data_IF_368838769400
#
_entry.id   IF_368838769400
#
_cell.length_a   1.000
_cell.length_b   1.000
_cell.length_c   1.000
_cell.angle_alpha   90.00
_cell.angle_beta   90.00
_cell.angle_gamma   90.00
#
_symmetry.space_group_name_H-M   'P 1'
#
loop_
_entity.id
_entity.type
_entity.pdbx_description
1 polymer ?
#
# COMPACT_ATOMS: atom_id res chain seq x y z
N UNK A 1 -13.40 -82.00 25.28
CA UNK A 1 -12.28 -82.35 25.97
C UNK A 1 -11.07 -81.09 24.99
N UNK A 2 -11.52 -79.87 24.78
CA UNK A 2 -10.54 -78.71 23.68
C UNK A 2 -10.83 -77.68 24.71
N UNK A 3 -9.68 -76.79 25.52
CA UNK A 3 -9.65 -75.49 25.39
C UNK A 3 -8.08 -75.01 25.09
N UNK A 4 -8.19 -74.03 24.56
CA UNK A 4 -7.05 -73.57 23.83
C UNK A 4 -5.89 -72.57 25.15
N UNK A 5 -5.06 -72.43 24.32
CA UNK A 5 -3.75 -71.44 25.07
C UNK A 5 -4.04 -70.27 24.84
N UNK A 6 -4.49 -68.94 25.94
CA UNK A 6 -4.48 -68.07 25.99
C UNK A 6 -3.24 -67.33 26.32
N UNK A 7 -2.44 -66.30 25.07
CA UNK A 7 -1.15 -65.70 25.22
C UNK A 7 -1.23 -63.92 26.05
N UNK A 8 -1.23 -64.06 26.71
CA UNK A 8 -1.36 -62.62 27.31
C UNK A 8 -0.02 -61.56 26.96
N UNK A 9 -0.80 -60.53 26.03
CA UNK A 9 -0.74 -59.63 25.07
C UNK A 9 0.03 -58.40 26.71
N UNK A 10 0.99 -57.92 26.40
CA UNK A 10 1.75 -57.10 27.54
C UNK A 10 1.36 -55.70 26.85
N UNK A 11 0.73 -54.37 27.56
CA UNK A 11 0.45 -53.24 26.44
C UNK A 11 1.83 -52.32 27.00
N UNK A 12 2.33 -51.85 26.36
CA UNK A 12 3.23 -50.97 26.73
C UNK A 12 3.07 -49.60 26.65
N UNK A 13 2.36 -48.71 27.51
CA UNK A 13 1.57 -47.48 27.64
C UNK A 13 2.83 -46.59 27.05
N UNK A 14 3.05 -46.07 25.69
CA UNK A 14 3.87 -45.01 26.10
C UNK A 14 3.21 -43.35 26.00
N UNK A 15 4.14 -43.17 27.30
CA UNK A 15 3.87 -41.92 27.86
C UNK A 15 4.31 -40.44 26.70
N UNK A 16 3.71 -39.86 26.12
CA UNK A 16 3.62 -39.27 25.27
C UNK A 16 4.29 -37.54 25.89
N UNK A 17 5.63 -37.55 27.44
CA UNK A 17 6.12 -36.35 27.33
C UNK A 17 5.99 -35.01 26.93
N UNK A 18 4.84 -34.25 26.75
CA UNK A 18 4.89 -32.79 26.08
C UNK A 18 6.24 -32.38 27.41
N UNK A 19 7.73 -31.83 26.15
CA UNK A 19 8.76 -31.30 26.31
C UNK A 19 7.96 -29.60 26.08
N UNK A 20 7.77 -29.26 27.12
CA UNK A 20 7.14 -27.56 27.46
C UNK A 20 8.89 -27.16 27.17
N UNK A 21 9.76 -26.92 26.09
CA UNK A 21 10.94 -26.06 26.18
C UNK A 21 10.72 -24.36 26.35
N UNK A 22 10.88 -24.25 27.82
CA UNK A 22 11.01 -22.45 27.77
C UNK A 22 11.30 -21.25 26.79
N UNK A 23 10.57 -20.48 26.64
CA UNK A 23 10.73 -19.75 25.29
C UNK A 23 11.74 -18.64 25.87
N UNK A 24 12.89 -18.91 25.31
CA UNK A 24 14.03 -17.63 25.76
C UNK A 24 13.17 -16.04 25.44
N UNK A 25 13.10 -15.62 25.62
CA UNK A 25 12.17 -13.82 26.15
C UNK A 25 13.45 -12.95 24.99
N UNK A 26 13.28 -13.37 23.37
CA UNK A 26 13.37 -12.25 22.73
C UNK A 26 12.73 -11.11 22.84
N UNK A 27 12.59 -9.65 22.87
CA UNK A 27 11.42 -8.71 22.75
C UNK A 27 11.16 -8.96 21.24
N UNK A 28 9.43 -9.06 21.47
CA UNK A 28 8.50 -9.42 20.28
C UNK A 28 9.41 -8.15 19.18
N UNK A 29 9.73 -9.16 17.97
CA UNK A 29 10.15 -8.18 16.52
C UNK A 29 8.48 -7.83 15.86
N UNK A 30 9.01 -6.66 15.76
CA UNK A 30 7.66 -6.49 14.49
C UNK A 30 7.91 -6.81 13.44
N UNK A 31 6.52 -7.28 12.87
CA UNK A 31 5.82 -7.24 11.52
C UNK A 31 5.09 -6.08 10.89
N UNK A 32 5.57 -6.46 9.44
CA UNK A 32 4.49 -5.33 8.86
C UNK A 32 3.68 -6.24 7.86
N UNK A 33 2.37 -5.19 7.55
CA UNK A 33 1.66 -5.98 6.27
C UNK A 33 1.57 -4.83 5.25
N UNK A 34 1.30 -4.69 4.44
CA UNK A 34 1.19 -4.05 3.39
C UNK A 34 -0.44 -4.43 2.46
N UNK A 35 -0.99 -4.03 2.68
CA UNK A 35 -2.28 -4.49 1.02
C UNK A 35 -2.16 -3.91 -0.14
N UNK A 36 -2.81 -4.87 -0.20
CA UNK A 36 -3.09 -4.75 -1.91
C UNK A 36 -4.16 -5.91 -2.47
N UNK A 37 -4.41 -5.33 -3.71
CA UNK A 37 -5.60 -6.25 -4.22
C UNK A 37 -5.63 -7.59 -4.11
N UNK A 38 -6.94 -8.30 -3.27
CA UNK A 38 -6.51 -9.82 -3.01
C UNK A 38 -5.37 -9.83 -2.07
N UNK A 39 -4.51 -8.99 -1.74
CA UNK A 39 -3.00 -9.73 -1.36
C UNK A 39 -2.97 -8.81 -0.33
N UNK A 40 -1.88 -9.42 0.49
CA UNK A 40 -1.08 -8.78 1.77
C UNK A 40 0.54 -9.09 1.55
N UNK A 41 1.07 -8.08 1.18
CA UNK A 41 2.92 -8.36 1.29
C UNK A 41 3.30 -7.88 3.01
N UNK A 42 3.76 -9.71 3.45
CA UNK A 42 4.51 -9.08 5.04
C UNK A 42 5.55 -9.53 4.91
N UNK A 43 6.26 -8.53 5.87
CA UNK A 43 7.61 -8.45 5.55
C UNK A 43 8.21 -8.18 7.37
N UNK A 44 8.87 -8.83 7.56
CA UNK A 44 9.82 -8.68 9.20
C UNK A 44 11.41 -8.39 8.95
N UNK A 45 12.25 -8.38 10.14
CA UNK A 45 13.77 -8.19 10.37
C UNK A 45 14.22 -9.43 10.38
N UNK A 46 15.06 -9.91 9.67
CA UNK A 46 15.55 -11.54 10.05
C UNK A 46 16.25 -11.65 11.33
N UNK A 47 15.70 -12.86 12.59
CA UNK A 47 15.51 -13.57 13.25
C UNK A 47 17.39 -14.01 13.47
N UNK A 48 18.07 -13.36 14.37
CA UNK A 48 19.53 -14.74 14.82
C UNK A 48 19.12 -16.18 14.71
N UNK A 49 19.94 -16.61 14.55
CA UNK A 49 19.48 -18.27 13.79
C UNK A 49 18.62 -18.65 13.44
N UNK A 50 17.57 -18.72 12.86
CA UNK A 50 16.69 -18.42 12.21
C UNK A 50 16.78 -18.84 10.91
N UNK A 51 16.62 -20.38 10.43
CA UNK A 51 16.69 -20.93 9.40
C UNK A 51 15.19 -20.96 8.41
N UNK A 52 14.00 -20.59 9.10
CA UNK A 52 12.78 -20.53 8.71
C UNK A 52 12.16 -20.20 9.40
N UNK A 53 10.78 -19.84 8.61
CA UNK A 53 9.40 -18.74 9.22
C UNK A 53 8.38 -19.77 8.93
N UNK A 54 7.52 -19.76 9.91
CA UNK A 54 5.85 -20.18 10.13
C UNK A 54 5.14 -19.15 10.15
N UNK A 55 4.27 -18.71 8.98
CA UNK A 55 3.41 -17.53 8.49
C UNK A 55 2.35 -18.23 9.06
N UNK A 56 1.62 -17.53 10.27
CA UNK A 56 0.15 -17.89 10.45
C UNK A 56 -0.89 -16.54 9.78
N UNK A 57 -1.73 -17.05 9.41
CA UNK A 57 -2.64 -15.71 9.10
C UNK A 57 -4.04 -16.38 9.30
N UNK A 58 -5.12 -15.47 9.79
CA UNK A 58 -6.82 -15.95 10.04
C UNK A 58 -7.69 -14.79 9.80
N UNK A 59 -9.11 -15.33 9.92
CA UNK A 59 -10.02 -14.09 10.26
C UNK A 59 -10.15 -13.80 11.45
N UNK A 60 -9.86 -14.39 12.66
CA UNK A 60 -9.95 -13.70 13.68
C UNK A 60 -8.17 -13.41 14.51
N UNK A 61 -8.59 -12.68 15.70
CA UNK A 61 -7.24 -12.75 16.40
C UNK A 61 -6.58 -13.77 17.06
N UNK A 62 -4.95 -13.93 15.90
CA UNK A 62 -4.15 -15.53 16.66
C UNK A 62 -3.73 -14.29 18.05
N UNK A 63 -4.18 -15.37 19.12
CA UNK A 63 -3.51 -15.02 20.52
C UNK A 63 -2.26 -16.58 20.93
N UNK A 64 -2.58 -17.52 20.41
CA UNK A 64 -1.58 -18.57 19.99
C UNK A 64 -0.82 -19.14 18.52
N UNK A 65 -0.04 -18.75 18.25
CA UNK A 65 0.51 -19.46 17.05
C UNK A 65 0.24 -20.70 16.53
N UNK A 66 0.19 -20.85 17.59
CA UNK A 66 0.51 -23.05 17.99
C UNK A 66 -0.85 -23.59 17.17
N UNK A 67 -1.83 -22.74 17.62
CA UNK A 67 -3.18 -22.95 17.58
C UNK A 67 -3.66 -22.71 15.85
N UNK A 68 -2.97 -22.48 15.06
CA UNK A 68 -3.23 -21.33 13.84
C UNK A 68 -4.17 -21.68 13.18
N UNK A 69 -4.02 -22.78 12.82
CA UNK A 69 -5.44 -23.59 12.04
C UNK A 69 -6.95 -24.17 12.62
N UNK A 70 -6.91 -23.88 14.03
CA UNK A 70 -7.85 -24.06 14.63
C UNK A 70 -8.34 -22.70 14.43
N UNK A 71 -8.16 -21.73 14.11
CA UNK A 71 -8.42 -20.02 14.33
C UNK A 71 -9.44 -20.14 12.74
N UNK A 72 -10.48 -19.16 12.90
CA UNK A 72 -11.41 -19.43 11.39
C UNK A 72 -10.23 -18.93 10.77
N UNK A 73 -10.45 -19.38 9.49
CA UNK A 73 -9.57 -19.42 8.11
C UNK A 73 -7.85 -19.38 8.37
N UNK A 74 -7.98 -20.15 9.58
CA UNK A 74 -6.60 -20.28 9.96
C UNK A 74 -5.73 -20.72 8.57
N UNK A 75 -4.29 -20.18 8.21
CA UNK A 75 -3.26 -20.64 7.28
C UNK A 75 -2.15 -20.51 8.11
N UNK A 76 -1.57 -21.96 7.35
CA UNK A 76 -0.29 -21.86 7.58
C UNK A 76 0.81 -21.68 6.38
N UNK A 77 1.94 -21.37 6.67
CA UNK A 77 3.01 -21.45 5.10
C UNK A 77 4.63 -20.83 6.09
N UNK A 78 5.28 -22.11 5.23
CA UNK A 78 6.66 -21.64 5.66
C UNK A 78 7.50 -20.84 4.40
N UNK A 79 8.23 -20.34 4.88
CA UNK A 79 9.12 -19.27 3.76
C UNK A 79 10.37 -19.23 4.35
N UNK A 80 11.53 -19.65 3.65
CA UNK A 80 13.08 -19.49 4.14
C UNK A 80 13.64 -17.83 4.37
N UNK A 81 12.85 -16.94 3.45
CA UNK A 81 12.67 -15.48 3.33
C UNK A 81 12.04 -14.16 4.46
N UNK A 82 12.63 -13.34 4.85
CA UNK A 82 12.18 -12.67 5.71
C UNK A 82 10.60 -11.82 4.97
N UNK A 83 10.38 -12.10 3.37
CA UNK A 83 9.21 -11.23 3.24
C UNK A 83 8.11 -12.67 2.51
N UNK A 84 6.51 -12.25 2.71
CA UNK A 84 5.74 -13.01 1.96
C UNK A 84 4.69 -12.80 1.24
N UNK A 85 4.38 -12.81 -0.05
CA UNK A 85 3.41 -12.12 -0.68
C UNK A 85 1.74 -13.20 -0.32
N UNK A 86 0.92 -13.00 0.71
CA UNK A 86 0.06 -13.76 0.66
C UNK A 86 -1.23 -13.31 -0.12
N UNK A 87 -1.43 -14.63 -1.74
CA UNK A 87 -2.45 -13.79 -2.34
C UNK A 87 -3.82 -14.53 -2.41
N UNK A 88 -5.19 -14.40 -3.04
CA UNK A 88 -6.64 -14.72 -3.08
C UNK A 88 -7.25 -14.57 -1.93
N UNK A 89 -6.94 -13.37 -0.81
CA UNK A 89 -6.95 -12.80 0.07
C UNK A 89 -8.99 -12.11 -0.53
N UNK A 90 -9.71 -11.92 0.45
CA UNK A 90 -11.02 -11.16 -0.07
C UNK A 90 -10.56 -9.54 0.22
N UNK A 91 -11.05 -8.80 -0.34
CA UNK A 91 -11.15 -7.42 -0.11
C UNK A 91 -11.92 -6.61 0.42
N UNK A 92 -11.58 -6.08 1.50
CA UNK A 92 -12.48 -5.23 2.66
C UNK A 92 -12.47 -6.07 3.96
N UNK A 93 -12.05 -7.62 3.75
CA UNK A 93 -11.90 -8.33 5.44
C UNK A 93 -10.86 -8.72 5.73
N UNK A 94 -11.20 -8.05 6.85
CA UNK A 94 -9.91 -8.29 8.24
C UNK A 94 -9.28 -9.54 8.16
N UNK A 95 -7.58 -9.65 8.04
CA UNK A 95 -6.93 -10.73 8.19
C UNK A 95 -6.08 -10.25 9.90
N UNK A 96 -5.49 -11.18 10.19
CA UNK A 96 -4.57 -11.27 11.30
C UNK A 96 -3.29 -11.85 10.84
N UNK A 97 -2.53 -11.60 11.14
CA UNK A 97 -0.99 -11.92 10.92
C UNK A 97 0.01 -12.33 11.99
N UNK A 98 0.65 -13.61 12.36
CA UNK A 98 1.80 -13.90 12.96
C UNK A 98 2.62 -14.58 12.76
N UNK A 99 4.05 -14.68 12.85
CA UNK A 99 5.37 -14.75 12.07
C UNK A 99 5.80 -16.03 13.69
N UNK A 100 6.25 -16.79 13.32
CA UNK A 100 7.39 -18.04 13.90
C UNK A 100 8.60 -17.91 13.13
N UNK A 101 9.72 -17.53 13.89
CA UNK A 101 10.65 -18.16 13.63
C UNK A 101 11.77 -19.30 14.22
N UNK A 102 12.06 -20.26 13.51
CA UNK A 102 12.55 -21.23 13.77
C UNK A 102 13.95 -22.00 12.95
N UNK A 103 14.32 -23.05 13.85
CA UNK A 103 15.44 -23.64 12.78
C UNK A 103 15.55 -25.03 13.22
N UNK A 104 16.01 -25.82 12.35
CA UNK A 104 15.97 -27.19 12.36
C UNK A 104 15.99 -28.17 13.36
N UNK A 105 15.93 -27.38 14.50
CA UNK A 105 16.12 -27.89 15.99
C UNK A 105 15.22 -27.22 17.15
N UNK A 106 15.08 -26.22 17.25
CA UNK A 106 14.32 -25.16 18.05
C UNK A 106 13.42 -24.17 17.79
N UNK A 107 12.37 -23.75 18.30
CA UNK A 107 11.24 -22.52 18.04
C UNK A 107 12.63 -21.05 18.08
N UNK A 108 12.54 -19.98 17.90
CA UNK A 108 13.26 -19.31 18.07
C UNK A 108 12.56 -17.61 18.77
N UNK A 109 11.16 -17.67 18.29
CA UNK A 109 10.29 -16.48 18.95
C UNK A 109 9.24 -16.13 18.25
N UNK A 110 8.32 -15.53 18.63
CA UNK A 110 7.14 -15.26 17.66
C UNK A 110 6.82 -13.79 17.86
N UNK A 111 6.25 -13.20 16.35
CA UNK A 111 6.28 -11.66 16.74
C UNK A 111 4.90 -11.62 17.54
N UNK A 112 4.55 -10.17 17.59
CA UNK A 112 3.52 -9.52 17.41
C UNK A 112 2.43 -9.93 16.40
N UNK A 113 1.07 -10.16 16.95
CA UNK A 113 -0.15 -9.84 16.16
C UNK A 113 -0.58 -8.80 15.24
N UNK A 114 -0.41 -8.81 13.89
CA UNK A 114 -1.07 -7.28 13.48
C UNK A 114 -2.30 -7.77 12.26
N UNK A 115 -2.78 -6.72 11.87
CA UNK A 115 -4.28 -6.87 11.45
C UNK A 115 -4.19 -6.01 10.02
N UNK A 116 -4.32 -6.46 9.09
CA UNK A 116 -4.45 -5.82 7.76
C UNK A 116 -5.96 -6.11 7.35
N UNK A 117 -6.38 -5.44 5.82
CA UNK A 117 -7.48 -5.24 5.37
C UNK A 117 -6.87 -5.33 3.54
N UNK A 118 -6.81 -6.63 3.08
CA UNK A 118 -6.36 -6.32 1.45
C UNK A 118 -7.56 -5.56 0.77
N UNK A 119 -6.80 -4.46 0.50
CA UNK A 119 -7.82 -3.75 -0.68
C UNK A 119 -7.79 -3.59 -2.15
N UNK A 120 -9.39 -3.60 -2.87
CA UNK A 120 -9.41 -3.78 -3.90
C UNK A 120 -9.57 -2.05 -3.80
N UNK A 121 -8.60 -1.59 -5.11
CA UNK A 121 -9.01 -0.12 -5.27
C UNK A 121 -10.24 -0.43 -5.65
N UNK A 122 -11.63 -0.37 -5.37
CA UNK A 122 -12.87 -0.69 -5.80
C UNK A 122 -13.50 0.19 -6.83
N UNK A 123 -12.85 0.81 -6.70
CA UNK A 123 -13.18 1.99 -8.45
C UNK A 123 -11.55 3.29 -8.05
N UNK A 124 -11.58 2.90 -9.77
CA UNK A 124 -10.61 4.33 -9.77
C UNK A 124 -11.30 5.57 -10.09
N UNK A 125 -10.38 6.70 -9.84
CA UNK A 125 -11.08 7.98 -9.90
C UNK A 125 -10.96 8.09 -11.25
N UNK A 126 -11.88 8.51 -11.75
CA UNK A 126 -11.91 9.78 -12.87
C UNK A 126 -10.09 9.97 -13.66
N UNK A 127 -10.39 10.83 -14.62
CA UNK A 127 -9.01 10.74 -15.29
C UNK A 127 -9.04 12.32 -15.07
N UNK A 128 -10.42 13.28 -15.03
CA UNK A 128 -9.83 14.64 -15.36
C UNK A 128 -10.59 14.93 -16.30
N UNK A 129 -10.75 14.44 -17.53
CA UNK A 129 -11.16 14.30 -18.76
C UNK A 129 -12.33 14.60 -18.47
N UNK A 130 -13.03 16.19 -19.39
CA UNK A 130 -14.65 15.96 -19.21
C UNK A 130 -15.18 16.58 -20.82
N UNK A 131 -16.60 16.01 -20.17
CA UNK A 131 -17.41 15.74 -21.64
C UNK A 131 -17.58 16.78 -22.52
N UNK A 132 -16.40 17.81 -22.72
CA UNK A 132 -15.34 18.45 -24.14
C UNK A 132 -14.38 17.73 -25.15
N UNK A 133 -13.88 17.04 -24.41
CA UNK A 133 -12.51 16.52 -24.39
C UNK A 133 -13.17 14.58 -25.43
N UNK A 134 -13.83 14.88 -26.19
CA UNK A 134 -13.73 13.12 -26.74
C UNK A 134 -13.59 13.77 -27.95
N UNK A 135 -12.72 12.32 -29.13
CA UNK A 135 -12.49 12.43 -30.02
C UNK A 135 -13.37 11.62 -31.05
N UNK A 136 -13.50 12.48 -31.98
CA UNK A 136 -14.48 11.78 -33.32
C UNK A 136 -13.87 10.81 -34.67
N UNK A 137 -14.70 10.43 -34.98
CA UNK A 137 -14.14 9.32 -36.12
C UNK A 137 -13.34 9.92 -36.85
N UNK A 138 -12.03 9.29 -37.17
CA UNK A 138 -10.96 9.17 -38.15
C UNK A 138 -10.16 10.92 -37.65
N UNK A 139 -10.57 11.48 -36.88
CA UNK A 139 -9.64 12.81 -36.62
C UNK A 139 -9.14 12.74 -35.29
N UNK A 140 -8.18 13.76 -34.84
CA UNK A 140 -7.56 13.82 -33.53
C UNK A 140 -8.18 15.27 -32.78
N UNK A 141 -9.09 15.77 -33.44
CA UNK A 141 -9.58 16.99 -32.99
C UNK A 141 -10.95 16.59 -31.65
N UNK A 142 -10.71 17.33 -30.70
CA UNK A 142 -11.55 17.19 -30.16
C UNK A 142 -12.85 17.97 -30.05
N UNK A 143 -13.82 17.14 -29.32
CA UNK A 143 -15.43 17.60 -29.76
C UNK A 143 -16.11 17.55 -28.66
N UNK A 144 -17.71 17.98 -28.18
CA UNK A 144 -18.39 17.32 -26.96
C UNK A 144 -18.44 16.08 -27.39
N UNK A 145 -18.36 15.73 -25.85
CA UNK A 145 -18.90 14.08 -26.29
C UNK A 145 -19.98 13.70 -26.24
N UNK A 146 -21.24 14.56 -26.13
CA UNK A 146 -22.80 14.35 -26.74
C UNK A 146 -22.81 14.79 -27.83
N UNK A 147 -22.02 15.35 -28.92
CA UNK A 147 -22.36 15.30 -30.16
C UNK A 147 -21.74 14.16 -30.84
N UNK A 148 -22.97 13.80 -32.23
CA UNK A 148 -22.83 13.00 -32.93
C UNK A 148 -21.57 12.20 -33.52
N UNK A 149 -20.51 13.50 -33.71
CA UNK A 149 -19.47 12.76 -34.30
C UNK A 149 -18.36 12.11 -33.47
N UNK A 150 -18.66 12.48 -32.05
CA UNK A 150 -17.72 11.62 -31.16
C UNK A 150 -18.76 10.71 -30.64
N UNK A 151 -19.85 10.14 -30.72
CA UNK A 151 -20.83 8.66 -30.84
C UNK A 151 -20.37 7.89 -31.57
N UNK A 152 -20.25 8.40 -32.95
CA UNK A 152 -19.78 8.12 -34.09
C UNK A 152 -18.62 6.80 -33.77
N UNK A 153 -17.30 7.36 -33.07
CA UNK A 153 -16.86 6.70 -33.02
C UNK A 153 -16.74 5.62 -31.80
N UNK A 154 -17.64 6.24 -30.91
CA UNK A 154 -17.80 5.11 -29.74
C UNK A 154 -19.08 5.59 -28.60
N UNK A 155 -19.10 5.16 -27.75
CA UNK A 155 -19.72 5.55 -26.73
C UNK A 155 -19.67 5.70 -25.57
N UNK A 156 -18.30 5.11 -25.03
CA UNK A 156 -17.42 4.87 -23.65
C UNK A 156 -16.33 5.63 -24.33
N UNK A 157 -16.27 6.39 -24.11
CA UNK A 157 -14.57 7.95 -23.89
C UNK A 157 -14.85 8.22 -22.61
N UNK A 158 -13.27 8.44 -21.97
CA UNK A 158 -13.39 9.28 -20.59
C UNK A 158 -14.39 9.72 -20.59
N UNK A 159 -14.75 11.43 -21.21
CA UNK A 159 -15.67 12.03 -20.90
C UNK A 159 -16.98 12.20 -21.39
N UNK A 160 -17.41 10.50 -21.73
CA UNK A 160 -18.78 9.75 -21.73
C UNK A 160 -19.60 9.25 -20.90
N UNK A 161 -18.57 8.36 -19.79
CA UNK A 161 -18.96 7.13 -19.07
C UNK A 161 -18.13 7.76 -17.86
N UNK A 162 -18.51 7.63 -16.32
CA UNK A 162 -17.58 8.06 -15.60
C UNK A 162 -18.75 8.68 -14.32
N UNK A 163 -17.74 9.43 -13.59
CA UNK A 163 -18.25 9.87 -12.03
C UNK A 163 -17.87 11.47 -12.69
N UNK A 164 -17.35 12.03 -13.61
CA UNK A 164 -17.83 13.66 -14.34
C UNK A 164 -19.02 13.64 -15.33
N UNK A 165 -19.54 12.56 -15.39
CA UNK A 165 -20.95 12.27 -15.88
C UNK A 165 -22.16 11.97 -15.22
N UNK A 166 -22.05 11.11 -14.20
CA UNK A 166 -23.01 11.01 -13.47
C UNK A 166 -23.06 11.36 -12.21
N UNK A 167 -21.90 12.40 -11.37
CA UNK A 167 -21.73 12.90 -10.28
C UNK A 167 -20.74 14.32 -10.37
N UNK A 168 -21.02 14.57 -11.74
CA UNK A 168 -20.57 15.58 -12.19
C UNK A 168 -20.17 17.25 -11.26
N UNK A 169 -20.78 17.33 -9.89
CA UNK A 169 -20.72 18.54 -8.77
C UNK A 169 -19.11 18.31 -8.58
N UNK A 170 -18.79 19.41 -8.44
CA UNK A 170 -16.90 20.02 -8.71
C UNK A 170 -17.05 20.66 -6.98
N UNK A 171 -18.26 20.38 -6.01
CA UNK A 171 -17.60 20.92 -5.10
C UNK A 171 -16.89 20.06 -3.50
N UNK A 172 -16.69 18.55 -4.24
CA UNK A 172 -15.87 17.77 -2.93
C UNK A 172 -14.40 17.40 -4.08
N UNK A 173 -14.32 17.88 -4.94
CA UNK A 173 -13.43 16.90 -6.04
C UNK A 173 -13.70 18.03 -7.75
N UNK A 174 -12.93 17.91 -8.75
CA UNK A 174 -13.39 18.52 -10.21
C UNK A 174 -13.19 17.31 -10.63
N UNK A 175 -14.13 17.31 -11.73
CA UNK A 175 -14.12 16.44 -12.90
C UNK A 175 -13.94 14.91 -12.61
N UNK A 176 -15.34 14.50 -12.14
CA UNK A 176 -15.00 13.38 -11.43
C UNK A 176 -14.26 12.71 -10.20
N UNK A 177 -13.15 13.58 -9.23
CA UNK A 177 -13.11 13.40 -8.57
C UNK A 177 -13.71 13.58 -7.33
N UNK A 178 -13.50 12.85 -6.05
CA UNK A 178 -14.47 13.29 -4.94
C UNK A 178 -13.34 13.01 -3.59
N UNK A 179 -13.55 14.28 -2.71
CA UNK A 179 -12.45 14.53 -1.54
C UNK A 179 -12.74 14.73 -0.26
N UNK A 180 -12.64 14.22 0.59
CA UNK A 180 -13.00 14.93 2.17
C UNK A 180 -11.29 15.40 2.76
N UNK A 181 -11.38 16.70 3.00
CA UNK A 181 -10.43 17.36 4.30
C UNK A 181 -10.64 16.11 5.33
N UNK A 182 -9.43 15.92 6.26
CA UNK A 182 -9.26 15.69 6.99
C UNK A 182 -8.20 15.94 8.13
N UNK A 183 -8.62 16.43 9.70
CA UNK A 183 -8.06 16.72 10.37
C UNK A 183 -6.88 16.26 10.76
N UNK A 184 -5.69 16.81 11.66
CA UNK A 184 -5.05 16.13 12.51
C UNK A 184 -5.08 14.66 13.53
N UNK A 185 -6.35 15.00 13.85
CA UNK A 185 -6.72 13.73 14.85
C UNK A 185 -7.36 12.94 13.82
N UNK A 186 -7.57 13.16 12.47
CA UNK A 186 -8.34 12.31 11.51
C UNK A 186 -9.78 12.53 11.76
N UNK A 187 -10.35 13.25 12.41
CA UNK A 187 -11.61 13.47 11.75
C UNK A 187 -12.20 14.59 10.54
N UNK A 188 -13.00 14.19 9.64
CA UNK A 188 -13.48 14.55 8.69
C UNK A 188 -13.95 16.08 8.69
N UNK A 189 -13.10 16.68 8.35
CA UNK A 189 -13.57 18.39 7.99
C UNK A 189 -14.68 18.99 6.96
N UNK A 190 -15.57 20.00 6.99
CA UNK A 190 -16.01 20.62 5.95
C UNK A 190 -15.37 21.19 4.56
N UNK A 191 -15.53 21.12 3.60
CA UNK A 191 -14.79 21.33 2.55
C UNK A 191 -14.22 22.79 2.51
N UNK A 192 -15.03 23.99 2.98
CA UNK A 192 -14.61 25.09 3.49
C UNK A 192 -13.59 25.02 4.52
N UNK A 193 -13.08 24.08 4.84
CA UNK A 193 -11.37 24.11 5.62
C UNK A 193 -10.47 24.72 5.59
N UNK A 194 -10.16 25.72 6.13
CA UNK A 194 -9.03 26.28 5.41
C UNK A 194 -7.07 25.81 5.44
N UNK A 195 -8.17 24.87 6.71
CA UNK A 195 -6.59 23.59 6.84
C UNK A 195 -6.64 22.50 7.67
N UNK A 196 -5.99 21.38 6.47
CA UNK A 196 -6.02 19.96 6.88
C UNK A 196 -4.97 19.18 6.42
N UNK A 197 -4.97 18.27 7.61
CA UNK A 197 -3.84 17.17 7.63
C UNK A 197 -3.63 16.01 6.56
N UNK A 198 -4.79 15.33 6.18
CA UNK A 198 -5.30 14.57 5.05
C UNK A 198 -5.89 14.69 4.07
N UNK A 199 -6.04 14.16 2.68
CA UNK A 199 -7.30 13.96 2.14
C UNK A 199 -7.57 12.72 2.15
N UNK A 200 -9.01 12.33 1.78
CA UNK A 200 -9.86 10.94 1.84
C UNK A 200 -9.97 10.93 0.53
N UNK A 201 -10.16 10.21 -0.21
CA UNK A 201 -10.35 10.29 -1.27
C UNK A 201 -11.84 8.62 -1.31
N UNK A 202 -12.77 9.76 -1.48
CA UNK A 202 -14.25 8.90 -1.24
C UNK A 202 -14.42 7.75 -2.23
N UNK A 203 -13.93 7.99 -3.65
CA UNK A 203 -13.60 6.91 -4.62
C UNK A 203 -13.52 5.45 -4.01
N UNK A 204 -11.64 5.74 -4.32
CA UNK A 204 -10.43 4.55 -3.81
C UNK A 204 -10.65 4.16 -2.40
N UNK A 205 -11.03 5.30 -1.69
CA UNK A 205 -11.39 4.99 0.00
C UNK A 205 -9.89 5.19 0.85
N UNK A 206 -8.78 5.76 -0.14
CA UNK A 206 -7.30 6.00 0.10
C UNK A 206 -7.45 7.18 1.21
N UNK A 207 -6.58 7.66 1.78
CA UNK A 207 -6.09 8.53 2.23
C UNK A 207 -4.93 9.21 2.37
N UNK A 208 -4.79 10.24 1.65
CA UNK A 208 -3.17 11.05 1.01
C UNK A 208 -3.29 11.84 2.41
N UNK A 209 -1.60 11.84 2.55
CA UNK A 209 -0.90 12.75 3.12
C UNK A 209 -1.03 14.21 2.61
N UNK A 210 -1.65 15.23 3.33
CA UNK A 210 -2.09 17.04 2.59
C UNK A 210 -0.31 17.22 2.94
N UNK A 211 0.41 18.01 2.08
CA UNK A 211 1.81 18.33 2.17
C UNK A 211 2.05 19.81 2.67
N UNK A 212 2.68 20.56 3.30
CA UNK A 212 2.72 21.74 4.07
C UNK A 212 3.70 22.54 3.09
N UNK A 213 4.02 23.51 3.54
CA UNK A 213 4.96 24.96 3.39
C UNK A 213 5.64 25.67 4.24
N UNK A 214 5.81 24.91 5.34
CA UNK A 214 6.50 25.26 6.65
C UNK A 214 7.88 24.84 6.83
N UNK A 215 8.87 24.22 5.91
CA UNK A 215 9.82 23.59 6.33
C UNK A 215 10.13 22.64 7.52
N UNK A 216 8.42 21.98 7.89
CA UNK A 216 8.97 20.80 8.51
C UNK A 216 8.75 19.76 7.85
N UNK A 217 8.60 18.32 8.47
CA UNK A 217 8.38 17.07 7.91
C UNK A 217 7.90 16.63 6.70
N UNK A 218 6.28 17.38 6.62
CA UNK A 218 5.59 17.39 5.81
C UNK A 218 5.63 18.17 4.69
N UNK A 219 6.52 18.90 4.51
CA UNK A 219 7.07 20.05 3.99
C UNK A 219 6.63 19.44 2.05
N UNK A 220 6.40 20.11 1.37
CA UNK A 220 6.56 19.75 -0.12
C UNK A 220 7.98 19.55 -1.09
N UNK A 221 8.39 20.62 -0.21
CA UNK A 221 9.42 20.74 -0.91
C UNK A 221 10.69 19.77 -0.55
N UNK A 222 10.41 18.70 0.41
CA UNK A 222 11.41 17.62 0.94
C UNK A 222 11.46 16.71 0.06
N UNK A 223 12.61 16.29 -0.45
CA UNK A 223 12.86 15.28 -1.58
C UNK A 223 14.14 13.78 -0.48
N UNK A 224 13.61 13.07 -1.13
CA UNK A 224 13.83 11.93 -0.50
C UNK A 224 14.79 10.49 -1.77
N UNK A 225 15.53 10.04 -1.54
CA UNK A 225 16.22 8.70 -1.98
C UNK A 225 14.68 7.54 -1.93
N UNK A 226 14.82 6.14 -2.60
CA UNK A 226 13.73 5.25 -2.55
C UNK A 226 14.99 3.88 -2.53
N UNK A 227 15.54 3.55 -1.76
CA UNK A 227 16.42 2.92 -1.64
C UNK A 227 15.63 1.14 -1.24
N UNK A 228 16.51 0.10 -1.60
CA UNK A 228 15.35 -1.08 -1.16
C UNK A 228 16.93 -2.18 -0.58
N UNK A 229 16.38 -3.48 -0.05
CA UNK A 229 17.22 -4.28 0.59
C UNK A 229 18.26 -4.86 -0.47
N UNK A 230 17.92 -4.83 -1.98
CA UNK A 230 18.33 -5.63 -3.01
C UNK A 230 19.25 -4.12 -3.67
N UNK A 231 18.93 -2.80 -3.36
CA UNK A 231 19.66 -1.68 -3.85
C UNK A 231 19.88 -0.77 -2.79
N UNK A 232 21.29 -0.74 -2.30
CA UNK A 232 21.73 0.90 -1.51
C UNK A 232 20.77 0.46 -0.10
N UNK A 233 20.74 -0.81 0.62
CA UNK A 233 20.15 -1.44 1.86
C UNK A 233 21.22 -0.44 2.96
N UNK A 234 21.89 -0.33 2.68
CA UNK A 234 22.77 0.62 4.17
C UNK A 234 22.18 1.98 4.32
N UNK A 235 21.18 2.42 3.17
CA UNK A 235 20.65 3.88 3.42
C UNK A 235 19.24 3.48 4.13
N UNK A 236 18.63 2.59 3.72
CA UNK A 236 16.91 2.03 4.78
C UNK A 236 16.82 2.85 6.06
N UNK A 237 15.85 3.32 6.00
CA UNK A 237 15.72 4.15 7.54
C UNK A 237 16.32 5.46 7.60
N UNK A 238 17.41 5.94 6.54
CA UNK A 238 18.20 6.83 6.81
C UNK A 238 16.86 8.13 6.84
N UNK A 239 16.91 9.44 7.43
CA UNK A 239 16.49 10.60 7.54
C UNK A 239 15.81 11.13 5.94
N UNK A 240 16.85 10.81 4.90
CA UNK A 240 17.09 11.38 3.58
C UNK A 240 16.00 10.17 2.63
N UNK A 241 15.81 9.23 3.14
CA UNK A 241 15.26 7.83 2.73
C UNK A 241 14.19 7.70 2.62
N UNK A 242 12.79 7.26 1.79
CA UNK A 242 11.51 7.26 2.08
C UNK A 242 11.06 6.62 3.05
N UNK A 243 11.94 5.32 3.08
CA UNK A 243 12.16 4.39 4.57
C UNK A 243 11.82 4.88 5.67
N UNK A 244 12.99 5.89 5.54
CA UNK A 244 12.81 6.59 7.01
C UNK A 244 11.67 8.45 7.22
N UNK A 245 11.35 8.42 6.08
CA UNK A 245 10.11 9.81 6.24
C UNK A 245 9.10 9.00 6.47
N UNK A 246 8.66 7.25 6.06
CA UNK A 246 7.83 6.51 6.83
C UNK A 246 7.67 6.79 7.86
N UNK A 247 8.96 6.00 8.14
CA UNK A 247 8.95 5.47 9.68
C UNK A 247 8.78 6.62 10.73
N UNK A 248 9.02 8.35 10.34
CA UNK A 248 8.87 9.65 11.22
C UNK A 248 7.32 9.49 11.01
N UNK A 249 6.79 9.51 10.23
CA UNK A 249 5.05 10.06 9.67
C UNK A 249 4.47 9.01 10.55
N UNK A 250 4.69 7.51 10.74
CA UNK A 250 4.26 6.70 11.88
C UNK A 250 4.39 6.97 12.98
N UNK A 251 5.97 7.91 13.59
CA UNK A 251 6.13 7.89 15.03
C UNK A 251 5.60 9.05 15.62
N UNK A 252 4.66 9.72 14.50
CA UNK A 252 3.96 10.69 14.62
C UNK A 252 2.58 10.79 14.64
N UNK A 253 2.09 9.88 14.56
CA UNK A 253 1.33 9.20 14.17
C UNK A 253 0.03 9.98 13.63
N UNK A 254 0.48 10.68 12.36
CA UNK A 254 -0.31 11.72 11.78
C UNK A 254 -1.44 11.69 10.82
N UNK A 255 -1.95 12.52 11.46
CA UNK A 255 -3.74 12.06 10.88
C UNK A 255 -4.41 10.68 11.81
N UNK A 256 -4.03 10.72 13.02
CA UNK A 256 -4.88 9.34 13.90
C UNK A 256 -4.21 8.13 13.48
N UNK A 257 -2.98 8.79 12.61
CA UNK A 257 -2.70 6.76 12.20
C UNK A 257 -1.31 6.61 12.28
N UNK A 258 -0.61 4.98 12.27
CA UNK A 258 0.42 4.94 12.23
C UNK A 258 0.79 3.77 11.10
N UNK A 259 -0.08 3.81 10.36
CA UNK A 259 -0.09 2.78 8.92
C UNK A 259 -0.07 3.43 7.70
N UNK A 260 1.00 4.69 7.77
CA UNK A 260 1.37 4.97 6.11
C UNK A 260 2.43 4.66 5.56
N UNK A 261 2.18 4.19 4.01
CA UNK A 261 3.17 3.61 3.57
C UNK A 261 3.84 4.66 2.34
N UNK A 262 4.92 3.98 1.60
CA UNK A 262 4.67 4.73 0.16
C UNK A 262 3.63 4.38 -0.65
N UNK A 263 2.72 4.83 -1.81
CA UNK A 263 2.15 4.56 -2.14
C UNK A 263 2.71 3.53 -3.62
N UNK A 264 1.44 2.80 -4.00
CA UNK A 264 1.93 2.01 -5.60
C UNK A 264 1.65 3.20 -6.94
N UNK A 265 2.22 2.97 -7.65
CA UNK A 265 2.45 3.77 -8.93
C UNK A 265 1.27 4.00 -9.38
N UNK A 266 0.09 2.81 -9.68
CA UNK A 266 -1.15 2.93 -9.93
C UNK A 266 -2.38 3.49 -8.68
N UNK A 267 -1.67 3.95 -7.44
CA UNK A 267 -2.06 4.35 -6.87
C UNK A 267 -2.13 6.42 -6.73
N UNK A 268 -0.69 6.64 -6.80
CA UNK A 268 -0.22 8.06 -7.12
C UNK A 268 -1.07 8.07 -8.58
N UNK A 269 -1.27 7.26 -9.64
CA UNK A 269 -1.44 8.10 -10.84
C UNK A 269 -2.93 8.31 -10.86
N UNK A 270 -3.50 7.40 -9.59
CA UNK A 270 -5.35 7.88 -9.39
C UNK A 270 -5.68 8.99 -8.68
N UNK A 271 -4.59 9.93 -8.16
CA UNK A 271 -5.14 11.34 -8.00
C UNK A 271 -4.51 12.34 -9.13
N UNK A 272 -3.98 11.67 -9.73
CA UNK A 272 -3.34 12.34 -11.53
C UNK A 272 -4.79 13.25 -11.80
N UNK A 273 -5.07 14.56 -12.07
CA UNK A 273 -5.48 15.05 -12.65
C UNK A 273 -5.55 15.61 -14.37
N UNK A 274 -5.99 14.80 -15.66
CA UNK A 274 -5.25 15.20 -16.60
C UNK A 274 -5.93 16.30 -17.31
N UNK A 275 -7.05 17.09 -16.91
CA UNK A 275 -7.46 18.24 -17.45
C UNK A 275 -6.50 19.40 -17.18
N UNK A 276 -5.53 19.40 -16.32
CA UNK A 276 -5.08 20.47 -15.92
C UNK A 276 -4.08 20.74 -16.82
N UNK A 277 -3.80 21.97 -17.52
CA UNK A 277 -3.08 22.38 -18.44
C UNK A 277 -1.62 22.91 -18.00
N UNK A 278 -0.43 22.37 -18.28
CA UNK A 278 0.58 22.57 -18.06
C UNK A 278 0.49 24.51 -18.27
N UNK A 279 0.95 24.91 -16.90
CA UNK A 279 2.29 24.89 -16.20
C UNK A 279 2.28 24.44 -14.91
N UNK A 280 0.45 24.24 -14.34
CA UNK A 280 0.08 23.61 -13.11
C UNK A 280 0.58 22.22 -12.66
N UNK A 281 0.31 22.29 -11.27
CA UNK A 281 0.30 20.06 -11.44
C UNK A 281 -0.42 19.68 -11.50
N UNK A 282 -0.67 18.73 -12.49
CA UNK A 282 -1.70 17.80 -12.54
C UNK A 282 -2.49 17.18 -11.22
N UNK A 283 -3.09 17.65 -10.29
CA UNK A 283 -3.74 17.25 -9.56
C UNK A 283 -4.76 18.79 -8.76
N UNK A 284 -5.57 17.94 -8.26
CA UNK A 284 -6.62 18.92 -7.55
C UNK A 284 -5.77 19.84 -6.44
N UNK A 285 -5.66 21.15 -6.70
CA UNK A 285 -4.88 21.49 -5.72
C UNK A 285 -5.76 22.97 -4.43
N UNK A 286 -7.03 22.37 -4.39
CA UNK A 286 -8.06 23.19 -3.68
C UNK A 286 -8.02 22.14 -2.51
N UNK A 287 -7.73 20.80 -2.85
CA UNK A 287 -7.56 19.43 -1.66
C UNK A 287 -5.53 19.38 -1.41
N UNK A 288 -4.88 19.52 -2.40
CA UNK A 288 -3.68 19.18 -2.11
C UNK A 288 -2.77 20.68 -2.74
N UNK A 289 -2.85 21.26 -2.06
CA UNK A 289 -1.85 22.70 -2.64
C UNK A 289 -0.76 22.82 -2.73
N UNK A 290 0.17 22.15 -1.72
CA UNK A 290 1.57 22.25 -1.29
C UNK A 290 2.19 21.36 -2.14
N UNK A 291 1.34 20.52 -3.52
CA UNK A 291 1.85 19.27 -4.45
C UNK A 291 3.15 20.08 -5.04
N UNK A 292 4.28 19.47 -5.41
CA UNK A 292 5.32 20.11 -6.21
C UNK A 292 5.00 20.00 -7.31
N UNK A 293 5.21 20.28 -8.53
CA UNK A 293 5.18 19.91 -9.96
C UNK A 293 6.16 19.33 -10.51
N UNK A 294 7.15 17.87 -9.91
CA UNK A 294 7.94 16.88 -9.61
C UNK A 294 7.04 15.33 -9.93
N UNK A 295 8.37 15.10 -9.89
CA UNK A 295 8.24 13.11 -9.90
C UNK A 295 8.09 12.75 -8.59
N UNK A 296 6.80 11.53 -8.21
CA UNK A 296 6.75 11.02 -6.63
C UNK A 296 7.05 9.82 -6.76
N UNK A 297 7.76 9.26 -5.96
CA UNK A 297 8.46 7.56 -5.52
C UNK A 297 7.20 7.30 -5.17
N UNK A 298 7.38 5.85 -6.05
CA UNK A 298 6.09 5.00 -5.48
C UNK A 298 7.04 3.68 -4.95
N UNK A 299 6.18 2.66 -4.23
CA UNK A 299 6.54 1.36 -3.57
C UNK A 299 6.68 0.80 -4.93
N UNK A 300 6.00 0.78 -6.35
CA UNK A 300 6.58 -0.75 -7.15
C UNK A 300 7.39 -1.21 -7.53
N UNK A 301 7.60 -2.03 -7.70
CA UNK A 301 9.12 -2.63 -8.12
C UNK A 301 9.04 -2.94 -9.48
N UNK A 302 10.60 -2.44 -9.60
CA UNK A 302 10.91 -3.03 -11.30
C UNK A 302 11.84 -3.81 -11.35
N UNK A 303 11.90 -4.77 -12.45
CA UNK A 303 12.56 -5.74 -12.75
C UNK A 303 14.16 -5.50 -12.58
N UNK A 304 14.37 -4.66 -12.74
CA UNK A 304 16.40 -4.43 -12.28
C UNK A 304 15.53 -3.13 -10.55
N UNK A 305 16.32 -3.80 -10.01
CA UNK A 305 16.37 -3.33 -8.16
C UNK A 305 17.04 -2.37 -8.33
N UNK A 306 17.98 -1.59 -9.24
CA UNK A 306 18.41 -0.19 -9.04
C UNK A 306 17.38 1.23 -9.23
N UNK A 307 15.98 0.16 -9.98
CA UNK A 307 14.90 1.71 -10.53
C UNK A 307 13.74 1.16 -9.32
N UNK A 308 13.10 2.35 -9.39
CA UNK A 308 11.45 1.85 -8.94
C UNK A 308 10.37 2.94 -9.87
N UNK A 309 9.64 2.80 -9.72
CA UNK A 309 8.32 4.04 -10.34
C UNK A 309 8.45 4.82 -9.97
N UNK A 310 7.44 5.94 -10.41
CA UNK A 310 7.61 7.29 -10.14
C UNK A 310 6.57 7.64 -11.00
N UNK A 311 5.30 8.20 -10.57
CA UNK A 311 4.52 9.38 -11.03
C UNK A 311 4.65 11.09 -11.20
N UNK A 312 4.99 11.44 -12.30
CA UNK A 312 5.39 13.11 -12.33
C UNK A 312 3.83 13.90 -12.10
N UNK A 313 3.86 14.78 -11.44
CA UNK A 313 2.66 15.47 -11.52
C UNK A 313 3.32 16.88 -12.47
N UNK A 314 4.16 16.72 -13.23
CA UNK A 314 4.52 17.60 -14.49
C UNK A 314 3.60 17.64 -15.60
N UNK A 315 3.24 16.36 -15.98
CA UNK A 315 2.93 15.44 -17.15
C UNK A 315 1.74 14.74 -16.84
N UNK A 316 1.71 14.23 -15.41
CA UNK A 316 0.81 12.95 -15.52
C UNK A 316 1.54 11.49 -15.57
N UNK A 317 2.69 11.81 -16.15
CA UNK A 317 3.80 10.35 -16.59
C UNK A 317 3.41 9.30 -15.54
N UNK A 318 3.85 7.99 -15.78
CA UNK A 318 3.81 6.83 -15.00
C UNK A 318 5.50 6.12 -15.19
N UNK A 319 6.19 6.25 -15.29
CA UNK A 319 7.83 5.73 -15.41
C UNK A 319 8.68 5.45 -14.76
N UNK A 320 9.72 4.54 -15.05
CA UNK A 320 11.06 3.96 -13.96
C UNK A 320 12.23 4.62 -14.34
N UNK A 321 12.30 5.36 -15.96
CA UNK A 321 13.48 6.33 -16.05
C UNK A 321 13.18 7.50 -16.92
N UNK A 322 13.84 8.39 -16.72
CA UNK A 322 13.79 9.78 -17.81
C UNK A 322 15.26 10.21 -17.88
N UNK A 323 15.07 11.38 -18.66
CA UNK A 323 16.27 11.56 -19.63
C UNK A 323 16.51 12.85 -18.36
N UNK A 324 18.55 13.06 -18.21
CA UNK A 324 18.95 14.45 -17.42
C UNK A 324 20.04 14.42 -18.29
N UNK A 325 20.71 16.12 -18.38
CA UNK A 325 21.89 16.20 -18.67
C UNK A 325 22.55 15.73 -18.72
N UNK A 326 22.89 14.74 -17.78
CA UNK A 326 24.44 13.64 -17.58
C UNK A 326 24.12 12.31 -18.22
N UNK A 327 22.78 11.78 -18.37
CA UNK A 327 21.91 10.49 -18.56
C UNK A 327 21.04 10.05 -18.54
N UNK A 328 20.49 8.91 -18.30
CA UNK A 328 19.30 8.25 -17.67
C UNK A 328 18.85 8.49 -16.06
N UNK A 329 17.96 9.16 -15.87
CA UNK A 329 17.73 9.59 -14.20
C UNK A 329 16.35 8.22 -13.84
N UNK A 330 15.66 8.28 -12.47
CA UNK A 330 14.91 6.93 -12.75
C UNK A 330 15.79 6.28 -10.95
N UNK A 331 17.10 6.23 -11.30
CA UNK A 331 17.89 5.27 -9.86
C UNK A 331 17.21 5.46 -8.66
N UNK A 332 16.83 4.37 -7.80
CA UNK A 332 16.39 4.48 -6.49
C UNK A 332 17.66 5.59 -5.63
N UNK A 333 18.72 5.47 -6.00
CA UNK A 333 19.64 6.99 -5.15
C UNK A 333 19.64 8.60 -5.79
N UNK A 334 18.64 8.81 -6.27
CA UNK A 334 17.85 10.28 -6.98
C UNK A 334 16.88 10.68 -6.09
N UNK A 335 16.84 11.20 -5.54
CA UNK A 335 16.11 12.29 -5.05
C UNK A 335 14.42 13.08 -5.58
N UNK A 336 13.83 12.60 -5.33
CA UNK A 336 12.58 12.80 -5.64
C UNK A 336 11.16 12.62 -4.86
N UNK A 337 10.53 13.86 -5.45
CA UNK A 337 8.73 13.99 -3.82
C UNK A 337 8.74 12.44 -3.35
N UNK A 338 7.92 12.66 -2.34
CA UNK A 338 7.06 11.82 -1.63
C UNK A 338 6.30 11.84 -0.84
N UNK A 339 4.91 11.40 -1.20
CA UNK A 339 3.80 11.69 -0.50
C UNK A 339 3.29 10.09 -0.07
N UNK A 340 2.56 10.25 1.40
CA UNK A 340 1.96 8.90 1.68
C UNK A 340 0.94 8.50 1.30
N UNK A 341 0.23 7.42 1.72
CA UNK A 341 -1.00 7.08 1.47
C UNK A 341 -1.19 5.41 2.68
N UNK A 342 -2.39 5.58 2.98
CA UNK A 342 -3.02 4.84 3.85
C UNK A 342 -4.39 4.25 2.99
N UNK A 343 -4.99 3.31 3.93
CA UNK A 343 -6.16 2.70 3.38
C UNK A 343 -7.34 3.77 4.78
N UNK A 344 -8.64 3.74 4.26
CA UNK A 344 -9.18 4.18 5.48
C UNK A 344 -9.62 2.73 6.29
N UNK A 345 -9.98 3.29 7.34
CA UNK A 345 -10.16 1.93 8.42
C UNK A 345 -11.67 1.11 8.14
#
# INVERSE_FOLDING_TARGET
>A
MFKHSVHAFIYVVLWFISLSYPITSYAQWLIKATPGNKQITLQWPPVKDASNYGVCYATEAITNINKCLNYAGGTWRNVADTTIKITRLSNGKKYYFRVLAENSTTRLGVSNTIAARPNKITALNDTGINNEQCYQLDSDTLVACASAAAKALNNNQDGMVGRDVTAGNSNDGRAGFSFTKIGSTGAALPVTASSWACVKDNVTGLIWENKTADGGLHDGDNLYTNYSADYGASHLGSATDASGFVAAVNQQGWCGSKAWRLPTADELQSIVDYSIAYPEPKIDTVFFPNTQRDMFWSSSPDSNSSYAWHVSFLGGEVDTIYYTVDGYGGSRDMSLAVRLVRASQ
#
